data_IF_455875837964
#
_entry.id   IF_455875837964
#
_cell.length_a   1.000
_cell.length_b   1.000
_cell.length_c   1.000
_cell.angle_alpha   90.00
_cell.angle_beta   90.00
_cell.angle_gamma   90.00
#
_symmetry.space_group_name_H-M   'P 1'
#
loop_
_entity.id
_entity.type
_entity.pdbx_description
1 polymer ?
#
# COMPACT_ATOMS: atom_id res chain seq x y z
N UNK A 1 34.63 -16.28 10.65
CA UNK A 1 33.82 -17.56 10.01
C UNK A 1 32.00 -17.72 10.06
N UNK A 2 31.82 -17.94 10.83
CA UNK A 2 30.09 -18.23 11.50
C UNK A 2 29.61 -16.99 11.01
N UNK A 3 30.20 -15.71 11.75
CA UNK A 3 29.30 -14.69 11.58
C UNK A 3 28.65 -14.24 10.06
N UNK A 4 29.53 -14.30 9.20
CA UNK A 4 29.25 -14.61 7.76
C UNK A 4 28.22 -14.96 7.21
N UNK A 5 28.14 -16.78 7.88
CA UNK A 5 27.09 -17.24 7.23
C UNK A 5 25.72 -16.70 7.75
N UNK A 6 25.83 -16.54 9.28
CA UNK A 6 24.28 -15.73 9.52
C UNK A 6 24.29 -14.24 9.24
N UNK A 7 25.03 -13.72 8.59
CA UNK A 7 24.51 -12.36 7.97
C UNK A 7 24.19 -12.84 6.46
N UNK A 8 24.75 -13.87 5.61
CA UNK A 8 23.62 -14.09 4.40
C UNK A 8 22.59 -14.87 4.73
N UNK A 9 22.69 -15.57 5.84
CA UNK A 9 20.97 -16.35 5.48
C UNK A 9 20.00 -15.43 5.99
N UNK A 10 20.68 -14.34 6.56
CA UNK A 10 19.54 -12.97 7.08
C UNK A 10 19.41 -12.11 6.15
N UNK A 11 20.36 -12.06 4.86
CA UNK A 11 19.82 -11.08 3.74
C UNK A 11 19.09 -12.07 2.67
N UNK A 12 19.04 -13.48 3.04
CA UNK A 12 18.46 -14.63 2.05
C UNK A 12 16.92 -14.10 2.50
N UNK A 13 16.70 -14.42 3.76
CA UNK A 13 15.01 -14.09 4.37
C UNK A 13 14.65 -12.78 4.45
N UNK A 14 15.34 -11.62 4.05
CA UNK A 14 15.04 -10.38 3.84
C UNK A 14 14.71 -10.31 2.40
N UNK A 15 15.25 -10.85 1.37
CA UNK A 15 14.61 -11.05 0.30
C UNK A 15 13.77 -11.74 -0.39
N UNK A 16 13.44 -13.05 0.31
CA UNK A 16 12.09 -13.25 0.32
C UNK A 16 11.00 -13.55 0.73
N UNK A 17 10.90 -11.78 0.92
CA UNK A 17 9.49 -11.17 1.04
C UNK A 17 9.41 -9.69 0.06
N UNK A 18 8.60 -9.61 -0.85
CA UNK A 18 7.92 -8.49 -1.61
C UNK A 18 7.03 -8.27 -1.07
N UNK A 19 7.49 -6.93 -0.49
CA UNK A 19 6.14 -5.92 0.49
C UNK A 19 5.35 -5.32 -0.72
N UNK A 20 4.19 -5.43 -0.20
CA UNK A 20 3.24 -4.61 -1.41
C UNK A 20 2.50 -3.40 -1.14
N UNK A 21 3.24 -2.37 -1.33
CA UNK A 21 3.68 -1.46 -1.02
C UNK A 21 2.42 0.13 -1.83
N UNK A 22 1.68 0.87 -2.21
CA UNK A 22 1.40 1.59 -2.95
C UNK A 22 1.61 2.22 -3.53
N UNK A 23 1.46 2.94 -4.65
CA UNK A 23 2.27 3.40 -5.68
C UNK A 23 2.38 5.29 -4.83
N UNK A 24 3.26 5.39 -4.85
CA UNK A 24 3.95 7.19 -4.28
C UNK A 24 2.94 8.09 -5.58
N UNK A 25 3.06 7.64 -6.36
CA UNK A 25 2.15 8.41 -7.35
C UNK A 25 0.83 8.50 -7.33
N UNK A 26 0.32 8.09 -6.74
CA UNK A 26 -1.03 8.00 -6.61
C UNK A 26 -1.54 8.37 -4.72
N UNK A 27 -0.34 9.39 -4.62
CA UNK A 27 -0.50 9.80 -3.09
C UNK A 27 -1.70 11.05 -2.87
N UNK A 28 -1.80 12.00 -3.72
CA UNK A 28 -3.24 13.19 -3.89
C UNK A 28 -4.47 12.18 -4.07
N UNK A 29 -4.79 11.31 -4.18
CA UNK A 29 -5.66 10.98 -3.99
C UNK A 29 -6.35 10.09 -3.48
N UNK A 30 -5.28 9.54 -1.85
CA UNK A 30 -5.27 8.79 -0.74
C UNK A 30 -6.12 9.61 -0.13
N UNK A 31 -7.45 8.98 0.02
CA UNK A 31 -8.73 9.68 1.40
C UNK A 31 -9.59 10.59 0.63
N UNK A 32 -9.52 10.86 -0.56
CA UNK A 32 -10.08 11.92 -1.30
C UNK A 32 -11.66 11.52 -1.31
N UNK A 33 -12.02 10.05 -1.61
CA UNK A 33 -13.41 9.81 -1.52
C UNK A 33 -13.98 10.08 -2.82
N UNK A 34 -13.21 10.21 -4.18
CA UNK A 34 -14.08 10.68 -5.37
C UNK A 34 -13.94 9.58 -6.53
N UNK A 35 -13.34 8.00 -6.35
CA UNK A 35 -13.28 7.27 -7.11
C UNK A 35 -11.91 7.58 -8.32
N UNK A 36 -11.58 8.72 -7.65
CA UNK A 36 -10.11 9.03 -8.65
C UNK A 36 -8.98 8.35 -8.60
N UNK A 37 -8.66 7.28 -7.18
CA UNK A 37 -7.48 6.61 -7.31
C UNK A 37 -7.55 5.91 -8.78
N UNK A 38 -6.18 5.55 -9.18
CA UNK A 38 -6.01 4.68 -10.47
C UNK A 38 -5.30 2.97 -9.61
N UNK A 39 -5.65 2.39 -9.97
CA UNK A 39 -5.48 0.69 -9.26
C UNK A 39 -3.53 0.93 -9.49
N UNK A 40 -3.36 0.03 -7.82
CA UNK A 40 -2.10 0.07 -7.41
C UNK A 40 -2.04 1.80 -6.56
N UNK A 41 -2.36 2.74 -6.74
CA UNK A 41 -2.59 3.76 -5.42
C UNK A 41 -2.98 2.95 -4.20
N UNK A 42 -2.86 3.78 -3.49
CA UNK A 42 -2.92 3.86 -1.91
C UNK A 42 -4.57 4.18 -1.68
N UNK A 43 -5.26 4.06 -0.44
CA UNK A 43 -6.52 3.94 -0.73
C UNK A 43 -6.96 4.03 0.83
N UNK A 44 -7.91 4.55 1.66
CA UNK A 44 -8.55 4.50 2.68
C UNK A 44 -10.00 3.54 2.99
N UNK A 45 -10.61 3.90 1.52
CA UNK A 45 -11.58 2.94 1.97
C UNK A 45 -11.86 2.74 0.01
N UNK A 46 -13.17 1.82 -0.14
CA UNK A 46 -13.04 1.87 -1.59
C UNK A 46 -13.67 3.29 -2.24
N UNK A 47 -14.23 4.00 -1.74
CA UNK A 47 -15.02 5.19 -2.20
C UNK A 47 -13.12 6.00 -2.86
N UNK A 48 -12.37 5.68 -2.54
CA UNK A 48 -11.27 6.23 -3.19
C UNK A 48 -10.85 5.72 -4.47
N UNK A 49 -11.24 4.30 -4.65
CA UNK A 49 -10.57 3.88 -6.07
C UNK A 49 -11.25 4.01 -7.39
N UNK A 50 -10.64 4.26 -8.31
CA UNK A 50 -11.36 4.12 -9.52
C UNK A 50 -12.79 2.78 -9.98
N UNK A 51 -11.96 2.15 -9.78
CA UNK A 51 -12.57 0.65 -9.83
C UNK A 51 -13.66 0.10 -8.86
N UNK A 52 -13.60 1.16 -7.70
CA UNK A 52 -14.26 1.08 -6.49
C UNK A 52 -14.13 -0.23 -5.19
N UNK A 53 -12.81 -0.83 -5.68
CA UNK A 53 -11.99 -1.58 -4.49
C UNK A 53 -10.87 -1.25 -4.29
N UNK A 54 -10.64 -0.90 -2.76
CA UNK A 54 -9.78 -1.19 -1.66
C UNK A 54 -9.80 -2.20 -0.82
N UNK A 55 -8.25 -2.99 -1.79
CA UNK A 55 -7.64 -3.86 -1.14
C UNK A 55 -6.75 -3.87 0.28
N UNK A 56 -7.28 -4.76 0.83
CA UNK A 56 -6.07 -4.83 2.11
C UNK A 56 -5.20 -5.39 1.80
N UNK A 57 -4.24 -5.88 2.86
CA UNK A 57 -2.92 -6.95 2.75
C UNK A 57 -1.74 -5.75 2.06
N UNK A 58 -1.49 -4.11 2.09
CA UNK A 58 -0.66 -3.59 1.75
C UNK A 58 -0.26 -2.99 2.90
N UNK A 59 1.38 -2.56 3.18
CA UNK A 59 1.84 -1.84 3.76
C UNK A 59 2.61 -0.27 3.70
N UNK A 60 2.57 0.50 4.21
CA UNK A 60 3.40 1.75 3.70
C UNK A 60 4.56 1.69 3.46
N UNK A 61 5.81 2.46 3.61
CA UNK A 61 7.57 2.25 3.53
C UNK A 61 7.91 2.07 4.90
N UNK A 62 7.32 2.46 5.90
CA UNK A 62 7.17 2.20 7.38
C UNK A 62 6.42 0.73 8.16
N UNK A 63 5.82 0.20 7.39
CA UNK A 63 5.46 -0.80 7.68
C UNK A 63 3.81 -1.07 8.11
N UNK A 64 3.13 0.26 8.14
CA UNK A 64 1.73 0.31 8.68
C UNK A 64 1.16 -0.67 7.54
N UNK A 65 -0.07 -0.99 8.06
CA UNK A 65 -1.18 -1.94 6.83
C UNK A 65 -2.07 -0.63 6.59
N UNK A 66 -2.03 -0.85 5.11
CA UNK A 66 -2.62 0.72 4.40
C UNK A 66 -3.50 -0.34 2.92
N UNK A 67 -4.60 0.15 2.63
CA UNK A 67 -5.37 -0.45 1.36
C UNK A 67 -4.53 0.11 0.45
N UNK A 68 -4.86 -0.56 -1.14
CA UNK A 68 -4.33 -0.30 -2.40
C UNK A 68 -5.27 -0.56 -3.39
N UNK A 69 -5.71 0.32 -3.76
CA UNK A 69 -6.76 0.10 -5.06
C UNK A 69 -6.49 -0.99 -5.85
N UNK A 70 -7.18 -1.80 -6.04
CA UNK A 70 -7.47 -2.97 -7.39
C UNK A 70 -8.18 -3.36 -7.98
N UNK A 71 -8.03 -3.91 -9.04
CA UNK A 71 -8.84 -4.24 -9.95
C UNK A 71 -9.97 -5.40 -9.14
N UNK A 72 -11.11 -5.38 -9.43
CA UNK A 72 -12.51 -6.58 -8.66
C UNK A 72 -11.77 -7.92 -8.78
N UNK A 73 -11.10 -8.29 -10.25
CA UNK A 73 -10.84 -9.29 -10.43
C UNK A 73 -9.07 -10.18 -10.12
N UNK A 74 -8.63 -8.96 -9.17
CA UNK A 74 -7.60 -8.65 -8.73
C UNK A 74 -6.84 -8.94 -7.17
N UNK A 75 -8.05 -8.80 -6.68
CA UNK A 75 -8.41 -8.16 -5.38
C UNK A 75 -8.16 -9.46 -3.77
N UNK A 76 -7.34 -10.36 -4.79
CA UNK A 76 -6.66 -11.29 -3.90
C UNK A 76 -5.59 -11.69 -4.25
N UNK A 77 -5.16 -11.29 -5.55
CA UNK A 77 -3.74 -11.38 -5.75
C UNK A 77 -2.64 -10.44 -5.43
N UNK A 78 -1.15 -11.31 -5.23
CA UNK A 78 -0.07 -10.53 -4.98
C UNK A 78 -0.18 -10.02 -2.95
N UNK A 79 -0.82 -11.08 -2.31
CA UNK A 79 -0.64 -11.32 -1.11
C UNK A 79 -2.18 -10.22 -0.60
N UNK A 80 -3.11 -9.55 -1.16
CA UNK A 80 -4.36 -8.67 -1.20
C UNK A 80 -5.20 -9.28 -0.59
N UNK A 81 -5.87 -8.73 0.00
CA UNK A 81 -7.14 -9.28 1.27
C UNK A 81 -8.44 -9.46 0.77
N UNK A 82 -8.45 -8.75 0.08
CA UNK A 82 -10.04 -8.44 -1.14
C UNK A 82 -10.43 -7.24 -0.55
N UNK A 83 -11.51 -6.93 -1.80
CA UNK A 83 -12.10 -5.14 -1.65
C UNK A 83 -12.73 -5.15 -0.07
N UNK A 84 -13.43 -3.50 0.44
CA UNK A 84 -13.93 -3.33 1.65
C UNK A 84 -13.12 -3.42 2.13
N UNK A 85 -11.50 -2.49 1.88
CA UNK A 85 -11.01 -2.25 3.49
C UNK A 85 -11.04 -1.09 3.68
N UNK A 86 -11.14 -0.83 5.19
CA UNK A 86 -11.42 0.70 5.76
C UNK A 86 -10.34 0.78 6.72
N UNK A 87 -9.85 2.04 6.23
CA UNK A 87 -8.53 2.19 6.87
C UNK A 87 -8.39 2.65 8.63
N UNK A 88 -8.27 1.70 9.73
CA UNK A 88 -8.50 2.80 11.02
C UNK A 88 -7.78 3.60 11.28
N UNK A 89 -6.83 3.28 10.48
CA UNK A 89 -5.33 4.55 11.33
C UNK A 89 -5.75 5.77 9.89
N UNK A 90 -6.89 5.77 9.18
CA UNK A 90 -7.08 6.98 7.79
C UNK A 90 -6.16 7.63 8.10
N UNK A 91 -6.50 9.21 9.31
CA UNK A 91 -6.18 10.26 9.33
C UNK A 91 -4.78 10.52 9.22
N UNK A 92 -3.88 8.96 9.61
CA UNK A 92 -2.47 9.48 9.64
C UNK A 92 -2.24 8.67 8.15
N UNK A 93 -2.50 7.64 7.84
CA UNK A 93 -2.68 7.15 6.29
C UNK A 93 -2.56 8.58 5.37
N UNK A 94 -3.71 9.26 5.04
CA UNK A 94 -3.49 10.39 4.73
C UNK A 94 -2.41 11.66 4.53
N UNK A 95 -2.31 11.74 6.58
CA UNK A 95 -1.24 12.70 6.44
C UNK A 95 -0.23 12.26 5.96
N UNK A 96 0.37 11.10 5.75
CA UNK A 96 1.57 10.87 5.04
C UNK A 96 1.78 10.40 4.02
N UNK A 97 0.17 10.31 3.12
CA UNK A 97 0.66 10.72 1.42
C UNK A 97 0.64 11.92 1.03
N UNK A 98 0.06 13.01 2.03
CA UNK A 98 0.29 14.60 1.88
C UNK A 98 1.79 14.62 2.34
N UNK A 99 2.18 14.29 2.67
CA UNK A 99 4.48 14.42 2.78
C UNK A 99 4.75 13.54 2.20
N UNK A 100 4.28 12.56 1.05
CA UNK A 100 4.84 12.50 -0.05
C UNK A 100 4.38 13.26 -1.11
N UNK A 101 3.59 14.05 -0.86
CA UNK A 101 3.02 14.57 -2.25
C UNK A 101 3.89 15.94 -2.34
N UNK A 102 4.33 16.70 -1.21
CA UNK A 102 4.73 17.82 -0.63
C UNK A 102 6.77 17.25 -1.02
N UNK A 103 6.91 16.05 -0.86
CA UNK A 103 8.36 15.72 -0.79
C UNK A 103 9.03 15.22 -1.73
N UNK A 104 7.89 14.84 -3.11
CA UNK A 104 8.10 14.27 -4.35
C UNK A 104 6.93 15.20 -5.53
N UNK A 105 6.81 15.76 -5.46
CA UNK A 105 5.67 16.86 -6.34
C UNK A 105 4.84 16.07 -7.14
N UNK A 106 4.12 15.46 -6.45
CA UNK A 106 2.77 14.37 -6.89
C UNK A 106 1.94 15.69 -6.69
#
# INVERSE_FOLDING_TARGET
MVRINIAAALALAATGFAQLIPNDAGARDVGNGQGAQFTTGGCVSDADCAEGCCAGGAQDAAGNPVGICSGIGAEFQNGKTGCGFVDPNAEQTIANAQTIVEEQGF
#
